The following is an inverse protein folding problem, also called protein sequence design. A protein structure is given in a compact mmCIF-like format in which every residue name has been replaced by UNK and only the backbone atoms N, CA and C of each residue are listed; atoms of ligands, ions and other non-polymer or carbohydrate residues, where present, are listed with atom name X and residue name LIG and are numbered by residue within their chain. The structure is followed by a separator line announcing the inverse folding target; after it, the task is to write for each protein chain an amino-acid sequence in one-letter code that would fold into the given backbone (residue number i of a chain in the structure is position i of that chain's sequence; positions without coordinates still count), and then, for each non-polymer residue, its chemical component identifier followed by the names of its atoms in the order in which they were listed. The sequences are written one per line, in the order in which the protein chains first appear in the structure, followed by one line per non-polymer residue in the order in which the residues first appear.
data_IF_247344672687
#
_entry.id   IF_247344672687
#
_cell.length_a   1.000
_cell.length_b   1.000
_cell.length_c   1.000
_cell.angle_alpha   90.00
_cell.angle_beta   90.00
_cell.angle_gamma   90.00
#
_symmetry.space_group_name_H-M   'P 1'
#
loop_
_entity.id
_entity.type
_entity.pdbx_description
1 polymer ?
#
# COMPACT_ATOMS: atom_id res chain seq x y z
N UNK A 1 44.70 -13.82 -69.85
CA UNK A 1 43.53 -13.45 -69.51
C UNK A 1 42.68 -14.53 -69.42
N UNK A 2 41.48 -14.51 -68.03
CA UNK A 2 40.28 -15.04 -68.16
C UNK A 2 39.71 -16.27 -67.13
N UNK A 3 38.88 -15.34 -66.23
CA UNK A 3 37.73 -15.52 -65.57
C UNK A 3 37.53 -16.86 -64.55
N UNK A 4 37.92 -16.78 -63.08
CA UNK A 4 37.22 -16.96 -62.53
C UNK A 4 36.40 -16.65 -61.05
N UNK A 5 35.15 -16.70 -60.55
CA UNK A 5 34.75 -16.29 -59.41
C UNK A 5 34.00 -15.38 -59.08
N UNK A 6 33.02 -14.89 -59.77
CA UNK A 6 32.33 -13.43 -59.56
C UNK A 6 30.64 -13.94 -58.76
N UNK A 7 30.21 -14.90 -58.91
CA UNK A 7 29.10 -15.42 -59.26
C UNK A 7 28.41 -16.19 -58.26
N UNK A 8 29.19 -16.18 -56.64
CA UNK A 8 28.93 -16.91 -55.31
C UNK A 8 28.29 -16.09 -54.45
N UNK A 9 29.08 -14.95 -54.55
CA UNK A 9 28.87 -13.41 -53.41
C UNK A 9 27.02 -12.75 -53.64
N UNK A 10 26.88 -12.66 -54.96
CA UNK A 10 26.23 -12.39 -54.96
C UNK A 10 24.59 -12.85 -54.82
N UNK A 11 24.59 -14.58 -54.84
CA UNK A 11 23.55 -15.21 -54.53
C UNK A 11 23.24 -15.26 -53.08
N UNK A 12 24.20 -15.38 -52.20
CA UNK A 12 24.87 -15.25 -50.58
C UNK A 12 23.74 -13.52 -50.47
N UNK A 13 24.08 -12.56 -50.96
CA UNK A 13 24.06 -11.10 -50.61
C UNK A 13 22.31 -10.82 -51.19
N UNK A 14 22.05 -11.56 -52.29
CA UNK A 14 20.64 -11.12 -52.96
C UNK A 14 19.22 -12.23 -52.10
N UNK A 15 19.61 -13.29 -51.96
CA UNK A 15 18.62 -14.12 -51.39
C UNK A 15 18.66 -14.85 -49.97
N UNK A 16 19.63 -14.64 -49.64
CA UNK A 16 20.41 -15.29 -48.12
C UNK A 16 19.75 -14.08 -47.01
N UNK A 17 20.23 -12.94 -47.15
CA UNK A 17 20.00 -11.99 -46.33
C UNK A 17 18.81 -11.69 -46.06
N UNK A 18 17.92 -11.85 -47.44
CA UNK A 18 16.54 -11.03 -46.86
C UNK A 18 15.73 -12.43 -46.00
N UNK A 19 16.25 -13.61 -46.40
CA UNK A 19 15.35 -14.61 -46.23
C UNK A 19 15.95 -14.99 -44.66
N UNK A 20 17.26 -14.62 -44.46
CA UNK A 20 17.29 -14.76 -42.96
C UNK A 20 16.73 -13.53 -42.15
N UNK A 21 16.11 -12.28 -42.43
CA UNK A 21 16.12 -11.04 -42.04
C UNK A 21 14.41 -11.48 -41.52
N UNK A 22 14.02 -12.04 -43.06
CA UNK A 22 11.87 -12.45 -42.85
C UNK A 22 11.88 -13.39 -41.47
N UNK A 23 12.87 -14.19 -41.80
CA UNK A 23 12.79 -15.54 -40.35
C UNK A 23 12.78 -15.23 -39.10
N UNK A 24 13.82 -14.05 -38.72
CA UNK A 24 14.02 -13.45 -37.60
C UNK A 24 12.60 -13.05 -37.48
N UNK A 25 12.35 -11.72 -38.36
CA UNK A 25 10.88 -10.99 -38.12
C UNK A 25 9.48 -12.21 -37.74
N UNK A 26 9.97 -13.06 -38.54
CA UNK A 26 8.59 -14.12 -38.45
C UNK A 26 8.40 -15.00 -37.12
N UNK A 27 9.67 -14.78 -36.44
CA UNK A 27 9.98 -15.51 -34.96
C UNK A 27 9.39 -14.44 -34.22
N UNK A 28 10.28 -12.87 -34.34
CA UNK A 28 10.08 -11.86 -33.36
C UNK A 28 8.34 -11.74 -32.92
N UNK A 29 7.74 -11.83 -34.01
CA UNK A 29 6.18 -12.05 -34.45
C UNK A 29 5.25 -13.05 -33.72
N UNK A 30 6.01 -14.61 -33.99
CA UNK A 30 5.32 -15.35 -32.89
C UNK A 30 5.36 -15.18 -31.59
N UNK A 31 6.45 -15.16 -31.06
CA UNK A 31 7.26 -15.06 -29.78
C UNK A 31 6.21 -13.81 -28.65
N UNK A 32 6.35 -12.51 -29.83
CA UNK A 32 5.58 -11.55 -29.50
C UNK A 32 4.05 -11.67 -28.73
N UNK A 33 3.42 -12.59 -30.14
CA UNK A 33 2.17 -12.66 -30.22
C UNK A 33 1.82 -13.65 -28.58
N UNK A 34 2.80 -14.88 -28.74
CA UNK A 34 2.50 -15.67 -27.64
C UNK A 34 3.00 -15.05 -25.77
N UNK A 35 3.90 -14.47 -25.91
CA UNK A 35 3.93 -13.36 -24.93
C UNK A 35 2.52 -12.54 -24.24
N UNK A 36 2.03 -12.25 -25.55
CA UNK A 36 0.61 -10.79 -25.02
C UNK A 36 -0.60 -11.82 -24.85
N UNK A 37 -0.35 -12.95 -25.14
CA UNK A 37 -1.59 -13.94 -25.19
C UNK A 37 -1.39 -14.59 -23.97
N UNK A 38 -0.33 -14.84 -23.53
CA UNK A 38 0.16 -15.26 -22.12
C UNK A 38 -0.18 -14.29 -20.97
N UNK A 39 0.10 -13.37 -21.43
CA UNK A 39 -0.17 -12.25 -20.51
C UNK A 39 -1.12 -12.33 -20.21
N UNK A 40 -1.77 -12.75 -19.30
CA UNK A 40 -2.91 -12.24 -18.23
C UNK A 40 -2.64 -11.28 -17.04
N UNK A 41 -2.98 -9.75 -17.38
CA UNK A 41 -3.01 -8.69 -16.96
C UNK A 41 -3.23 -9.34 -14.80
N UNK A 42 -2.88 -9.35 -13.90
CA UNK A 42 -2.97 -9.70 -12.71
C UNK A 42 -5.13 -8.80 -12.31
N UNK A 43 -5.94 -9.59 -12.40
CA UNK A 43 -7.24 -9.28 -12.05
C UNK A 43 -6.78 -8.31 -10.68
N UNK A 44 -6.21 -7.03 -10.70
CA UNK A 44 -6.26 -6.36 -9.50
C UNK A 44 -8.10 -6.40 -9.06
N UNK A 45 -8.19 -6.84 -7.44
CA UNK A 45 -9.87 -7.64 -7.08
C UNK A 45 -9.85 -6.18 -6.79
N UNK A 46 -10.69 -5.28 -7.20
CA UNK A 46 -11.09 -4.21 -6.75
C UNK A 46 -12.04 -4.19 -5.40
N UNK A 47 -11.62 -4.36 -4.14
CA UNK A 47 -11.58 -4.16 -2.99
C UNK A 47 -11.38 -3.00 -2.32
N UNK A 48 -10.93 -2.65 -2.96
CA UNK A 48 -10.21 -0.89 -2.33
C UNK A 48 -10.46 0.36 -3.03
N UNK A 49 -10.92 0.20 -4.31
CA UNK A 49 -11.21 1.26 -5.23
C UNK A 49 -12.68 2.00 -4.66
N UNK A 50 -13.15 2.87 -4.45
CA UNK A 50 -14.44 3.78 -4.02
C UNK A 50 -14.90 3.84 -5.10
N UNK A 51 -15.70 2.97 -5.28
CA UNK A 51 -16.74 3.11 -6.85
C UNK A 51 -17.58 4.51 -6.40
N UNK A 52 -17.02 5.74 -7.65
CA UNK A 52 -17.60 7.02 -7.54
C UNK A 52 -18.71 7.02 -8.33
N UNK A 53 -19.48 7.58 -8.39
CA UNK A 53 -20.41 8.13 -9.68
C UNK A 53 -20.23 8.40 -10.73
N UNK A 54 -18.69 8.06 -11.11
CA UNK A 54 -17.98 7.83 -12.43
C UNK A 54 -17.27 6.84 -12.62
N UNK A 55 -17.79 5.55 -13.42
CA UNK A 55 -16.67 4.80 -13.58
C UNK A 55 -15.43 5.27 -14.57
N UNK A 56 -16.23 5.72 -15.60
CA UNK A 56 -15.17 6.59 -16.91
C UNK A 56 -14.83 7.67 -16.85
N UNK A 57 -14.29 8.25 -16.02
CA UNK A 57 -13.17 9.62 -16.57
C UNK A 57 -12.07 9.33 -15.84
N UNK A 58 -10.87 8.88 -16.42
CA UNK A 58 -9.50 8.74 -16.15
C UNK A 58 -9.03 10.56 -15.75
N UNK A 59 -10.14 11.52 -15.70
CA UNK A 59 -9.37 12.82 -15.34
C UNK A 59 -10.01 13.13 -14.31
N UNK A 60 -11.43 12.57 -13.45
CA UNK A 60 -11.49 12.79 -11.82
C UNK A 60 -11.77 11.86 -10.57
N UNK A 61 -11.04 12.31 -9.88
CA UNK A 61 -10.99 11.21 -8.57
C UNK A 61 -12.97 11.02 -8.61
N UNK A 62 -13.08 9.50 -7.99
CA UNK A 62 -14.37 8.92 -7.76
C UNK A 62 -15.07 10.22 -6.57
N UNK A 63 -16.25 10.29 -6.58
CA UNK A 63 -16.92 11.50 -5.34
C UNK A 63 -17.65 10.56 -5.12
N UNK A 64 -17.97 9.93 -3.20
CA UNK A 64 -18.75 9.37 -2.84
C UNK A 64 -20.19 9.23 -3.01
N UNK A 65 -20.60 8.38 -3.29
CA UNK A 65 -21.94 8.18 -3.30
C UNK A 65 -23.08 7.99 -2.19
N UNK A 66 -22.29 8.05 -1.18
CA UNK A 66 -23.38 8.44 -0.01
C UNK A 66 -22.50 9.15 1.92
N UNK A 67 -22.63 9.58 2.52
CA UNK A 67 -21.84 10.12 3.92
C UNK A 67 -20.96 8.86 3.88
N UNK A 68 -19.71 9.69 3.81
CA UNK A 68 -18.37 8.37 4.28
C UNK A 68 -19.04 8.04 6.03
N UNK A 69 -19.25 9.39 6.46
CA UNK A 69 -19.65 8.09 7.74
C UNK A 69 -21.35 7.72 8.15
N UNK A 70 -21.21 6.65 8.89
CA UNK A 70 -22.75 6.00 8.89
C UNK A 70 -23.25 6.53 10.41
N UNK A 71 -24.65 7.19 10.29
CA UNK A 71 -25.05 7.69 11.66
C UNK A 71 -25.23 6.73 12.80
N UNK A 72 -25.80 5.44 11.97
CA UNK A 72 -26.01 4.25 12.67
C UNK A 72 -24.55 3.34 12.85
N UNK A 73 -24.78 2.93 14.12
CA UNK A 73 -24.07 1.55 14.41
C UNK A 73 -23.94 0.38 13.87
N UNK A 74 -23.39 0.03 12.83
CA UNK A 74 -23.02 -1.29 12.53
C UNK A 74 -22.23 -2.14 13.33
N UNK A 75 -22.80 -3.31 13.85
CA UNK A 75 -22.42 -4.05 15.26
C UNK A 75 -21.97 -5.28 14.35
N UNK A 76 -21.99 -5.65 12.76
CA UNK A 76 -21.38 -6.56 12.43
C UNK A 76 -20.32 -6.73 12.84
N UNK A 77 -19.09 -5.61 12.61
CA UNK A 77 -17.53 -6.07 12.89
C UNK A 77 -17.09 -5.23 14.08
N UNK A 78 -16.14 -5.91 14.80
CA UNK A 78 -15.67 -5.42 15.95
C UNK A 78 -15.25 -3.95 15.71
N UNK A 79 -14.43 -3.79 14.72
CA UNK A 79 -13.81 -2.67 14.37
C UNK A 79 -14.81 -1.48 13.75
N UNK A 80 -16.06 -1.59 13.31
CA UNK A 80 -16.93 -0.81 13.25
C UNK A 80 -17.48 -0.56 14.76
N UNK A 81 -18.01 -1.17 15.21
CA UNK A 81 -18.36 -0.72 17.11
C UNK A 81 -16.90 0.17 17.65
N UNK A 82 -15.88 -0.27 17.59
CA UNK A 82 -15.17 0.70 18.30
C UNK A 82 -15.00 1.99 17.45
N UNK A 83 -14.68 2.09 15.75
CA UNK A 83 -14.46 3.19 15.71
C UNK A 83 -15.70 4.09 15.58
N UNK A 84 -17.12 3.30 15.12
CA UNK A 84 -18.21 4.31 15.48
C UNK A 84 -18.15 5.17 16.96
N UNK A 85 -17.99 4.31 17.82
CA UNK A 85 -17.66 4.96 19.17
C UNK A 85 -16.53 6.19 19.11
N UNK A 86 -14.93 5.94 18.82
CA UNK A 86 -14.27 6.93 18.73
C UNK A 86 -14.63 7.77 17.80
N UNK A 87 -15.36 7.73 16.33
CA UNK A 87 -15.89 8.94 15.45
C UNK A 87 -16.70 9.93 16.32
N UNK A 88 -17.48 8.96 17.25
CA UNK A 88 -18.29 9.55 17.98
C UNK A 88 -17.70 10.83 18.80
N UNK A 89 -16.62 10.35 19.25
CA UNK A 89 -16.01 11.23 20.56
C UNK A 89 -15.29 12.28 20.35
N UNK A 90 -14.35 11.90 18.73
CA UNK A 90 -13.77 12.65 18.19
C UNK A 90 -13.56 13.72 17.43
N UNK A 91 -14.81 13.10 16.56
CA UNK A 91 -15.58 13.92 15.57
C UNK A 91 -16.43 15.26 15.66
N UNK A 92 -15.91 16.32 15.38
CA UNK A 92 -16.52 17.47 15.75
C UNK A 92 -18.25 17.51 15.01
N UNK A 93 -18.21 16.92 14.04
CA UNK A 93 -19.38 17.10 13.02
C UNK A 93 -20.55 15.80 13.23
N UNK A 94 -20.15 15.05 14.39
CA UNK A 94 -20.98 13.62 14.64
C UNK A 94 -21.36 13.82 16.58
N UNK A 95 -20.35 14.87 16.47
CA UNK A 95 -20.82 15.70 18.22
C UNK A 95 -21.87 15.96 17.74
N UNK A 96 -23.07 15.78 18.12
CA UNK A 96 -24.54 16.17 17.97
C UNK A 96 -24.63 17.12 19.53
N UNK A 97 -25.29 17.48 20.19
CA UNK A 97 -25.83 17.97 21.66
C UNK A 97 -25.45 16.53 22.65
N UNK A 98 -24.11 16.07 22.89
CA UNK A 98 -24.45 15.06 23.85
C UNK A 98 -24.17 15.40 25.21
N UNK A 99 -24.89 15.69 26.16
CA UNK A 99 -24.93 15.86 27.24
C UNK A 99 -25.15 13.75 27.93
N UNK A 100 -26.12 12.80 26.78
CA UNK A 100 -26.23 11.87 27.14
C UNK A 100 -25.34 11.34 26.93
N UNK A 101 -24.71 10.50 26.06
CA UNK A 101 -23.80 9.70 25.66
C UNK A 101 -22.48 9.43 25.94
N UNK A 102 -22.22 10.28 26.62
CA UNK A 102 -20.53 9.98 27.72
C UNK A 102 -20.72 8.95 28.42
N UNK A 103 -21.75 8.81 28.69
CA UNK A 103 -21.72 7.13 30.08
C UNK A 103 -21.52 5.72 29.30
N UNK A 104 -21.80 5.47 27.87
CA UNK A 104 -21.36 4.11 27.20
C UNK A 104 -19.78 4.28 26.91
N UNK A 105 -18.96 5.57 26.83
CA UNK A 105 -17.18 5.63 26.89
C UNK A 105 -16.53 5.56 28.06
N UNK A 106 -17.16 6.25 28.98
CA UNK A 106 -16.08 5.85 30.22
C UNK A 106 -16.14 4.34 30.79
N UNK A 107 -17.11 3.67 30.29
CA UNK A 107 -16.92 2.21 31.25
C UNK A 107 -16.02 1.65 29.65
N UNK A 108 -16.21 2.03 28.43
CA UNK A 108 -15.03 0.91 27.39
C UNK A 108 -13.39 1.84 27.57
N UNK A 109 -13.80 3.37 27.93
CA UNK A 109 -11.91 3.97 28.44
C UNK A 109 -11.78 3.48 29.98
N UNK A 110 -12.75 3.40 31.01
CA UNK A 110 -11.85 3.46 31.97
C UNK A 110 -11.36 2.20 32.81
N UNK A 111 -11.01 1.29 31.71
CA UNK A 111 -10.56 -0.16 32.20
C UNK A 111 -9.74 -0.76 31.08
N UNK A 112 -8.54 0.58 30.25
CA UNK A 112 -7.46 -0.36 29.90
C UNK A 112 -6.29 0.45 30.51
N UNK A 113 -6.39 0.16 31.90
CA UNK A 113 -5.30 0.91 32.76
C UNK A 113 -3.62 0.46 32.58
N UNK A 114 -2.90 1.18 31.83
CA UNK A 114 -1.43 1.39 31.85
C UNK A 114 -0.58 0.25 31.10
N UNK A 115 -1.20 -1.11 31.31
CA UNK A 115 -0.06 -1.78 30.88
C UNK A 115 -0.43 -3.05 29.86
N UNK A 116 0.21 -3.04 28.57
CA UNK A 116 -0.32 -3.84 27.57
C UNK A 116 0.42 -5.34 27.96
N UNK A 117 0.58 -5.68 28.41
CA UNK A 117 0.49 -6.80 29.75
C UNK A 117 -0.28 -6.87 30.54
N UNK A 118 -1.16 -6.31 30.92
CA UNK A 118 -1.99 -6.70 32.36
C UNK A 118 -3.20 -7.15 31.19
N UNK A 119 -4.23 -8.44 32.01
CA UNK A 119 -5.48 -8.54 30.75
C UNK A 119 -6.49 -7.87 30.79
N UNK A 120 -6.39 -6.64 31.43
CA UNK A 120 -7.30 -6.14 31.73
C UNK A 120 -7.78 -4.96 30.95
N UNK A 121 -7.86 -5.42 29.84
CA UNK A 121 -8.89 -4.40 28.51
C UNK A 121 -10.13 -4.89 28.31
N UNK A 122 -10.71 -4.54 29.21
CA UNK A 122 -12.82 -4.56 28.64
C UNK A 122 -12.81 -4.50 27.39
N UNK A 123 -12.45 -5.04 26.22
CA UNK A 123 -13.30 -5.51 25.03
C UNK A 123 -14.36 -5.65 24.98
N UNK A 124 -14.85 -5.02 23.98
CA UNK A 124 -16.35 -5.15 23.50
C UNK A 124 -16.58 -6.81 23.32
N UNK A 125 -17.59 -6.97 23.62
CA UNK A 125 -17.71 -8.48 23.75
C UNK A 125 -17.92 -8.84 21.87
N UNK A 126 -16.76 -9.57 21.82
CA UNK A 126 -16.67 -10.06 20.26
C UNK A 126 -17.72 -11.49 20.37
N UNK A 127 -18.21 -11.42 19.59
CA UNK A 127 -19.00 -12.96 19.12
C UNK A 127 -17.45 -13.37 18.73
N UNK A 128 -18.03 -15.31 19.37
CA UNK A 128 -16.96 -16.39 18.96
C UNK A 128 -15.74 -15.75 18.35
N UNK A 129 -15.25 -14.97 19.63
CA UNK A 129 -13.60 -14.63 19.37
C UNK A 129 -12.28 -15.99 19.60
N UNK A 130 -13.19 -17.14 20.15
CA UNK A 130 -12.07 -18.48 20.01
C UNK A 130 -12.38 -18.99 18.22
N UNK A 131 -12.98 -18.74 17.81
CA UNK A 131 -13.32 -19.08 16.49
C UNK A 131 -12.54 -18.66 15.58
N UNK A 132 -11.33 -16.91 16.44
CA UNK A 132 -10.67 -16.36 14.89
C UNK A 132 -9.53 -17.04 14.90
N UNK A 133 -9.20 -16.82 13.87
CA UNK A 133 -7.66 -17.42 13.76
C UNK A 133 -6.74 -16.64 14.77
N UNK A 134 -5.42 -17.30 15.18
CA UNK A 134 -4.29 -17.02 16.21
C UNK A 134 -3.82 -15.71 15.81
N UNK A 135 -3.36 -15.41 14.73
CA UNK A 135 -3.35 -13.89 14.50
C UNK A 135 -3.97 -12.86 14.72
N UNK A 136 -5.39 -12.87 14.26
CA UNK A 136 -6.51 -11.96 14.28
C UNK A 136 -6.80 -11.89 16.40
N UNK A 137 -6.91 -13.11 17.17
CA UNK A 137 -6.70 -13.06 18.29
C UNK A 137 -5.69 -12.09 19.19
N UNK A 138 -4.42 -12.51 18.50
CA UNK A 138 -3.29 -12.21 18.96
C UNK A 138 -3.09 -10.06 18.75
N UNK A 139 -3.86 -10.04 17.26
CA UNK A 139 -4.06 -8.88 17.19
C UNK A 139 -5.08 -7.60 17.88
N UNK A 140 -6.39 -8.10 18.41
CA UNK A 140 -7.08 -7.59 18.91
C UNK A 140 -6.87 -7.83 20.48
N UNK A 141 -5.89 -8.99 21.23
CA UNK A 141 -5.85 -8.77 22.55
C UNK A 141 -4.60 -7.36 22.35
N UNK A 142 -3.81 -6.91 21.92
CA UNK A 142 -2.59 -6.09 21.70
C UNK A 142 -3.08 -4.66 20.63
N UNK A 143 -4.19 -4.86 20.38
CA UNK A 143 -4.69 -3.85 19.49
C UNK A 143 -4.44 -2.21 20.15
N UNK A 144 -4.90 -2.30 21.55
CA UNK A 144 -4.51 -0.81 22.62
C UNK A 144 -2.92 -0.27 22.83
N UNK A 145 -2.06 -1.30 22.51
CA UNK A 145 -0.59 -1.33 22.57
C UNK A 145 -0.05 -0.56 21.17
N UNK A 146 0.20 0.45 21.32
CA UNK A 146 0.64 1.49 20.34
C UNK A 146 2.01 2.06 20.68
N UNK A 147 2.45 1.99 21.84
CA UNK A 147 4.09 2.62 22.75
C UNK A 147 4.74 1.20 22.30
N UNK A 148 5.21 1.09 21.31
CA UNK A 148 6.62 0.56 20.97
C UNK A 148 7.44 1.19 21.60
N UNK A 149 8.93 0.71 22.02
CA UNK A 149 10.21 1.64 22.27
C UNK A 149 11.35 1.22 20.90
N UNK A 150 11.83 2.29 20.60
CA UNK A 150 12.50 2.60 19.45
C UNK A 150 13.86 2.00 20.08
N UNK A 151 14.22 0.77 19.77
CA UNK A 151 15.26 0.12 19.68
C UNK A 151 16.92 0.78 18.91
N UNK A 152 16.22 1.18 17.72
CA UNK A 152 17.70 1.68 16.67
C UNK A 152 16.81 3.48 16.70
N UNK A 153 17.57 4.14 16.45
CA UNK A 153 17.51 5.75 16.48
C UNK A 153 18.63 6.09 15.17
N UNK A 154 17.85 6.95 14.01
CA UNK A 154 18.92 7.63 13.78
C UNK A 154 18.36 9.19 13.56
N UNK A 155 19.05 9.80 14.55
CA UNK A 155 18.73 11.67 15.01
C UNK A 155 19.15 12.43 13.93
N UNK A 156 20.13 11.77 12.98
CA UNK A 156 20.56 12.94 12.77
C UNK A 156 20.17 13.32 10.90
N UNK A 157 19.33 12.03 10.58
CA UNK A 157 18.75 11.90 9.49
C UNK A 157 18.42 13.42 8.72
N UNK A 158 17.48 14.34 9.49
CA UNK A 158 16.71 15.46 9.43
C UNK A 158 17.39 16.59 9.62
N UNK A 159 18.79 16.67 10.55
CA UNK A 159 19.09 17.55 10.94
C UNK A 159 19.78 18.38 9.54
N UNK A 160 20.03 19.82 10.48
CA UNK A 160 20.12 21.50 9.47
C UNK A 160 21.59 21.18 9.76
N UNK A 161 22.34 21.61 8.26
CA UNK A 161 23.84 22.12 8.76
C UNK A 161 23.86 23.46 9.00
N UNK A 162 24.13 23.24 9.80
CA UNK A 162 23.90 25.47 10.20
C UNK A 162 25.40 26.47 9.65
N UNK A 163 25.80 25.53 8.84
CA UNK A 163 27.59 25.91 8.20
C UNK A 163 27.19 26.23 6.96
N UNK A 164 25.84 26.34 6.41
CA UNK A 164 25.73 27.32 5.03
C UNK A 164 25.09 28.29 5.07
N UNK A 165 25.34 29.87 5.38
CA UNK A 165 25.10 30.95 5.14
C UNK A 165 25.22 31.45 4.10
N UNK A 166 24.11 30.15 3.11
CA UNK A 166 23.83 30.62 1.41
C UNK A 166 22.63 30.94 1.56
N UNK A 167 22.16 32.34 1.05
CA UNK A 167 20.95 33.25 0.83
C UNK A 167 19.85 32.17 -0.03
N UNK A 168 19.70 30.80 -0.27
CA UNK A 168 18.89 30.15 -1.12
C UNK A 168 18.16 29.11 -0.12
N UNK A 169 17.85 29.50 1.46
CA UNK A 169 16.60 28.68 1.64
C UNK A 169 15.99 27.23 1.48
N UNK A 170 16.69 26.20 1.26
CA UNK A 170 16.52 25.18 1.68
C UNK A 170 17.34 24.54 2.94
N UNK A 171 16.68 24.19 3.76
CA UNK A 171 16.98 24.46 5.45
C UNK A 171 16.80 22.88 6.11
N UNK A 172 15.51 21.92 5.15
CA UNK A 172 15.41 20.54 5.58
C UNK A 172 15.15 19.24 4.53
N UNK A 173 15.12 18.39 4.56
CA UNK A 173 15.09 17.10 3.37
C UNK A 173 13.82 17.91 2.70
N UNK A 174 13.62 17.68 1.27
CA UNK A 174 12.37 18.00 0.42
C UNK A 174 11.08 16.92 0.31
N UNK A 175 12.26 15.98 0.37
CA UNK A 175 11.65 14.43 0.80
C UNK A 175 11.98 13.75 1.17
N UNK A 176 11.11 13.09 2.20
CA UNK A 176 11.63 11.60 3.28
C UNK A 176 11.23 10.77 2.36
N UNK A 177 11.90 9.60 2.39
CA UNK A 177 11.52 8.27 2.02
C UNK A 177 11.36 7.17 3.18
N UNK A 178 10.38 7.19 3.76
CA UNK A 178 9.87 5.75 4.75
C UNK A 178 9.54 4.68 4.04
N UNK A 179 10.70 3.86 4.29
CA UNK A 179 10.21 2.27 3.53
C UNK A 179 9.98 1.27 4.33
N UNK A 180 8.99 0.25 4.60
CA UNK A 180 9.05 -0.49 5.28
C UNK A 180 9.68 -2.21 4.83
N UNK A 181 10.32 -2.40 5.72
CA UNK A 181 10.99 -3.95 5.84
C UNK A 181 11.35 -4.88 6.49
N UNK A 182 11.54 -6.03 6.58
CA UNK A 182 11.87 -6.80 7.30
C UNK A 182 13.48 -6.72 7.50
N UNK A 183 13.48 -7.66 8.99
CA UNK A 183 15.13 -7.60 9.13
C UNK A 183 16.12 -8.81 7.97
N UNK A 184 15.31 -9.77 7.30
CA UNK A 184 16.37 -10.85 6.81
C UNK A 184 16.13 -9.71 5.18
N UNK A 185 15.12 -9.41 4.80
CA UNK A 185 15.59 -8.42 3.58
C UNK A 185 16.58 -7.58 3.38
N UNK A 186 17.71 -7.84 3.36
CA UNK A 186 19.34 -7.04 3.23
C UNK A 186 19.28 -6.73 1.59
N UNK A 187 18.97 -7.80 0.74
CA UNK A 187 19.21 -7.63 -0.87
C UNK A 187 18.66 -6.41 -1.25
N UNK A 188 16.85 -6.23 -0.67
CA UNK A 188 15.65 -5.54 -1.33
C UNK A 188 15.75 -4.09 -0.40
N UNK A 189 16.22 -4.13 0.29
CA UNK A 189 16.73 -2.93 1.09
C UNK A 189 18.36 -2.15 0.91
N UNK A 190 19.46 -2.55 0.03
CA UNK A 190 20.25 -2.61 -0.75
C UNK A 190 19.94 -2.02 -2.07
N UNK A 191 19.34 -2.82 -3.05
CA UNK A 191 18.46 -2.30 -4.36
C UNK A 191 17.93 -0.88 -4.46
N UNK A 192 17.36 -0.75 -3.14
CA UNK A 192 16.67 0.66 -2.92
C UNK A 192 17.86 1.70 -2.49
N UNK A 193 18.73 1.45 -2.12
CA UNK A 193 20.21 2.51 -2.15
C UNK A 193 20.58 2.78 -3.05
N UNK A 194 20.77 1.63 -3.93
CA UNK A 194 21.67 2.23 -5.20
C UNK A 194 20.64 2.56 -6.41
#
# INVERSE_FOLDING_TARGET
MGKCCKCKGRLLCMCLLPCMMTGHLLIYITVSIFVTISYTPPKVNVHYVASGVSAHSAALASHPLGPFWNLRLEDSALWNQLQHAWDRQHNPILRGNATAKFKLFSEIEDECSSGCMTRKCSLPRIQDFNGLPEQMRAFVMAMHCREYPLLINQPETCRRNSSSSSSSGVESPMLLMAVKSQAGNFDNRQAIRE
#
